data_IF_643954630494
#
_entry.id   IF_643954630494
#
_cell.length_a   1.000
_cell.length_b   1.000
_cell.length_c   1.000
_cell.angle_alpha   90.00
_cell.angle_beta   90.00
_cell.angle_gamma   90.00
#
_symmetry.space_group_name_H-M   'P 1'
#
loop_
_entity.id
_entity.type
_entity.pdbx_description
1 polymer ?
#
# COMPACT_ATOMS: atom_id res chain seq x y z
N UNK A 1 22.83 45.42 9.83
CA UNK A 1 21.90 44.13 9.72
C UNK A 1 23.22 43.44 10.68
N UNK A 2 22.57 42.55 11.32
CA UNK A 2 22.96 42.32 13.03
C UNK A 2 23.77 41.15 12.92
N UNK A 3 25.16 41.32 13.13
CA UNK A 3 26.15 40.13 12.72
C UNK A 3 25.73 38.52 13.30
N UNK A 4 24.83 39.04 14.03
CA UNK A 4 23.99 37.25 14.98
C UNK A 4 23.09 36.70 13.77
N UNK A 5 22.67 37.37 13.17
CA UNK A 5 21.89 36.62 12.12
C UNK A 5 22.54 36.34 10.94
N UNK A 6 23.40 36.61 10.51
CA UNK A 6 24.56 35.97 9.96
C UNK A 6 25.19 34.53 10.22
N UNK A 7 25.47 34.51 11.67
CA UNK A 7 25.84 33.29 12.32
C UNK A 7 24.99 32.30 12.61
N UNK A 8 23.68 32.77 12.80
CA UNK A 8 22.30 31.68 12.58
C UNK A 8 22.23 30.76 11.74
N UNK A 9 22.19 31.49 10.44
CA UNK A 9 22.12 31.76 9.28
C UNK A 9 23.01 30.67 8.79
N UNK A 10 24.57 30.51 8.98
CA UNK A 10 25.77 30.29 8.29
C UNK A 10 25.45 28.03 9.35
N UNK A 11 25.89 28.90 10.79
CA UNK A 11 25.21 27.69 11.58
C UNK A 11 24.03 26.79 11.29
N UNK A 12 22.53 27.04 11.15
CA UNK A 12 21.65 26.74 10.81
C UNK A 12 21.72 26.05 9.35
N UNK A 13 21.94 26.62 8.09
CA UNK A 13 22.65 25.62 6.51
C UNK A 13 23.75 24.66 7.32
N UNK A 14 24.66 24.66 7.69
CA UNK A 14 25.83 23.86 8.14
C UNK A 14 24.95 22.48 8.66
N UNK A 15 23.99 22.50 9.83
CA UNK A 15 23.22 21.59 10.50
C UNK A 15 22.34 20.53 9.85
N UNK A 16 21.52 21.87 8.53
CA UNK A 16 21.17 21.19 7.57
C UNK A 16 22.11 20.54 6.21
N UNK A 17 23.14 20.56 5.92
CA UNK A 17 23.68 19.95 5.24
C UNK A 17 24.50 18.88 5.97
N UNK A 18 24.81 18.89 7.34
CA UNK A 18 25.25 17.61 7.97
C UNK A 18 24.23 16.78 8.01
N UNK A 19 23.13 17.21 8.49
CA UNK A 19 21.94 16.25 8.13
C UNK A 19 21.27 15.45 6.89
N UNK A 20 21.22 16.50 5.57
CA UNK A 20 21.43 15.97 4.62
C UNK A 20 22.31 14.89 4.17
N UNK A 21 24.04 14.89 4.11
CA UNK A 21 25.33 14.19 4.14
C UNK A 21 25.21 13.26 4.75
N UNK A 22 24.64 13.00 6.40
CA UNK A 22 24.89 11.80 7.09
C UNK A 22 23.24 11.54 6.86
N UNK A 23 22.87 10.84 5.27
CA UNK A 23 21.65 9.92 5.04
C UNK A 23 21.61 9.17 6.02
N UNK A 24 20.83 8.60 6.72
CA UNK A 24 20.32 7.39 7.13
C UNK A 24 21.30 5.91 7.04
N UNK A 25 22.74 6.26 7.39
CA UNK A 25 23.39 4.73 7.79
C UNK A 25 23.46 3.85 7.96
N UNK A 26 22.75 4.29 9.28
CA UNK A 26 22.06 3.29 10.02
C UNK A 26 21.33 2.13 10.50
N UNK A 27 19.93 2.12 9.30
CA UNK A 27 19.56 1.25 9.14
C UNK A 27 19.24 -0.34 8.67
N UNK A 28 20.90 -0.63 8.47
CA UNK A 28 20.91 -2.29 8.08
C UNK A 28 22.23 -2.19 9.23
N UNK A 29 22.20 -3.37 9.46
CA UNK A 29 22.75 -3.72 11.07
C UNK A 29 24.22 -3.95 9.97
N UNK A 30 25.53 -3.91 11.21
CA UNK A 30 26.75 -3.97 9.98
C UNK A 30 27.27 -5.20 10.25
N UNK A 31 27.19 -5.51 8.76
CA UNK A 31 27.48 -6.43 7.87
C UNK A 31 26.43 -7.25 7.13
N UNK A 32 25.69 -6.31 6.70
CA UNK A 32 24.43 -6.73 5.88
C UNK A 32 25.22 -6.79 4.37
N UNK A 33 25.88 -7.64 3.78
CA UNK A 33 26.26 -7.45 2.06
C UNK A 33 25.29 -7.56 1.57
N UNK A 34 25.26 -6.42 1.00
CA UNK A 34 24.38 -6.00 -0.32
C UNK A 34 24.66 -6.76 -1.51
N UNK A 35 24.42 -8.13 -1.67
CA UNK A 35 24.74 -8.21 -3.13
C UNK A 35 24.14 -7.83 -3.98
N UNK A 36 25.57 -6.82 -4.87
CA UNK A 36 25.29 -5.96 -5.72
C UNK A 36 24.96 -6.70 -7.20
N UNK A 37 25.12 -7.86 -7.26
CA UNK A 37 24.09 -8.82 -8.30
C UNK A 37 23.33 -9.45 -8.28
N UNK A 38 22.35 -8.53 -7.53
CA UNK A 38 20.79 -9.13 -7.57
C UNK A 38 20.41 -8.30 -8.54
N UNK A 39 20.23 -9.58 -9.71
CA UNK A 39 19.18 -9.09 -10.86
C UNK A 39 18.22 -8.38 -11.20
N UNK A 40 17.43 -7.40 -10.53
CA UNK A 40 16.48 -6.78 -10.08
C UNK A 40 14.92 -7.41 -11.61
N UNK A 41 15.81 -7.63 -12.39
CA UNK A 41 14.73 -8.25 -13.48
C UNK A 41 13.83 -9.77 -13.14
N UNK A 42 15.27 -10.44 -12.57
CA UNK A 42 14.73 -11.84 -11.81
C UNK A 42 13.60 -11.66 -10.65
N UNK A 43 14.06 -10.68 -9.58
CA UNK A 43 13.36 -10.41 -8.68
C UNK A 43 11.68 -10.39 -9.57
N UNK A 44 11.93 -8.88 -10.16
CA UNK A 44 10.40 -8.44 -10.49
C UNK A 44 9.49 -9.75 -11.39
N UNK A 45 10.42 -10.76 -11.87
CA UNK A 45 9.72 -11.54 -12.74
C UNK A 45 9.02 -12.52 -11.68
N UNK A 46 9.66 -13.23 -10.64
CA UNK A 46 9.51 -13.66 -9.74
C UNK A 46 8.19 -13.45 -8.85
N UNK A 47 7.99 -11.78 -8.92
CA UNK A 47 6.61 -10.95 -8.16
C UNK A 47 5.53 -11.14 -8.97
N UNK A 48 5.79 -11.51 -10.37
CA UNK A 48 4.37 -11.69 -11.24
C UNK A 48 3.41 -12.64 -11.00
N UNK A 49 2.62 -12.19 -10.74
CA UNK A 49 1.50 -13.33 -10.80
C UNK A 49 1.27 -14.20 -11.88
N UNK A 50 1.17 -15.47 -12.04
CA UNK A 50 1.11 -16.24 -13.07
C UNK A 50 -0.80 -17.03 -13.38
N UNK A 51 -1.16 -16.89 -13.88
CA UNK A 51 -2.95 -17.04 -14.25
C UNK A 51 -3.49 -16.75 -13.78
N UNK A 52 -5.29 -17.05 -13.36
CA UNK A 52 -6.28 -16.12 -13.39
C UNK A 52 -6.50 -15.17 -11.91
N UNK A 53 -6.80 -14.36 -11.69
CA UNK A 53 -6.52 -13.57 -10.87
C UNK A 53 -7.85 -14.07 -9.74
N UNK A 54 -7.40 -14.07 -8.46
CA UNK A 54 -8.21 -15.07 -7.48
C UNK A 54 -8.02 -14.53 -5.89
N UNK A 55 -9.21 -14.17 -5.76
CA UNK A 55 -8.98 -13.64 -4.25
C UNK A 55 -9.06 -14.68 -3.07
N UNK A 56 -8.19 -14.69 -2.00
CA UNK A 56 -7.95 -16.02 -1.05
C UNK A 56 -8.64 -15.43 0.05
N UNK A 57 -9.31 -14.44 0.23
CA UNK A 57 -9.92 -13.86 1.66
C UNK A 57 -9.78 -12.61 1.32
N UNK A 58 -10.91 -12.53 2.59
CA UNK A 58 -11.02 -10.69 2.81
C UNK A 58 -11.17 -10.44 4.22
N UNK A 59 -10.71 -9.10 4.57
CA UNK A 59 -11.10 -8.76 5.92
C UNK A 59 -11.72 -7.48 6.01
N UNK A 60 -13.05 -7.88 6.61
CA UNK A 60 -14.25 -6.27 6.82
C UNK A 60 -14.01 -5.74 7.63
N UNK A 61 -14.05 -4.54 7.29
CA UNK A 61 -14.00 -2.91 8.48
C UNK A 61 -15.17 -2.40 8.35
N UNK A 62 -15.95 -2.74 7.44
CA UNK A 62 -17.33 -1.69 7.17
C UNK A 62 -17.71 -0.85 8.08
N UNK A 63 -18.28 -1.96 8.98
CA UNK A 63 -18.91 -0.82 10.48
C UNK A 63 -18.37 0.11 10.86
N UNK A 64 -16.77 -0.10 11.17
CA UNK A 64 -15.88 0.53 11.90
C UNK A 64 -14.99 1.98 10.92
N UNK A 65 -14.77 1.17 9.91
CA UNK A 65 -13.89 2.24 8.88
C UNK A 65 -14.76 2.26 7.72
N UNK A 66 -15.38 1.94 7.06
CA UNK A 66 -16.16 2.12 6.36
C UNK A 66 -15.29 1.57 4.42
N UNK A 67 -14.50 0.69 5.21
CA UNK A 67 -13.50 -0.04 4.29
C UNK A 67 -13.72 -1.75 4.19
N UNK A 68 -13.26 -2.14 3.24
CA UNK A 68 -12.69 -4.13 2.85
C UNK A 68 -11.84 -4.12 2.78
N UNK A 69 -11.06 -5.08 2.90
CA UNK A 69 -9.52 -5.54 2.26
C UNK A 69 -9.96 -6.38 1.69
N UNK A 70 -10.00 -6.93 0.18
CA UNK A 70 -9.36 -8.44 -0.78
C UNK A 70 -8.16 -8.54 -0.50
N UNK A 71 -7.36 -9.72 -0.01
CA UNK A 71 -6.19 -10.42 -0.51
C UNK A 71 -6.21 -11.55 -1.58
N UNK A 72 -5.29 -10.60 -2.74
CA UNK A 72 -5.31 -11.60 -4.14
C UNK A 72 -3.97 -11.84 -4.29
N UNK A 73 -3.56 -12.38 -5.26
CA UNK A 73 -2.56 -13.58 -5.50
C UNK A 73 -2.09 -14.42 -4.99
N UNK A 74 -0.94 -15.15 -4.85
CA UNK A 74 -0.68 -16.69 -4.76
C UNK A 74 0.31 -16.67 -3.48
N UNK A 75 0.75 -15.65 -3.11
CA UNK A 75 1.08 -15.64 -1.30
C UNK A 75 -0.10 -15.36 -0.56
N UNK A 76 -1.32 -15.37 -0.69
CA UNK A 76 -2.18 -15.48 -0.11
C UNK A 76 -2.93 -16.67 -0.07
N UNK A 77 -2.88 -17.33 -0.47
CA UNK A 77 -3.22 -19.04 -1.11
C UNK A 77 -3.29 -19.86 0.19
N UNK A 78 -2.59 -19.37 1.67
CA UNK A 78 -2.27 -20.18 2.94
C UNK A 78 -3.40 -18.78 3.19
N UNK A 79 -4.93 -19.02 3.58
CA UNK A 79 -5.33 -18.30 4.34
C UNK A 79 -4.77 -17.63 5.84
N UNK A 80 -4.01 -18.64 6.47
CA UNK A 80 -3.96 -18.15 7.84
C UNK A 80 -2.42 -16.72 7.39
N UNK A 81 -2.33 -16.58 6.72
CA UNK A 81 -1.53 -15.19 5.89
C UNK A 81 -2.07 -14.28 5.86
N UNK A 82 -3.20 -14.14 5.45
CA UNK A 82 -4.56 -13.29 4.58
C UNK A 82 -5.50 -13.00 6.02
N UNK A 83 -5.41 -13.61 7.30
CA UNK A 83 -6.37 -13.79 7.86
C UNK A 83 -5.21 -13.08 9.14
N UNK A 84 -3.47 -13.29 9.36
CA UNK A 84 -2.96 -12.73 10.18
C UNK A 84 -2.85 -11.15 9.92
N UNK A 85 -2.91 -11.09 8.49
CA UNK A 85 -2.70 -9.36 7.87
C UNK A 85 -4.08 -8.77 8.06
N UNK A 86 -5.15 -9.44 8.43
CA UNK A 86 -6.36 -8.69 8.96
C UNK A 86 -6.73 -8.01 10.02
N UNK A 87 -5.34 -8.90 10.92
CA UNK A 87 -5.42 -8.03 12.36
C UNK A 87 -6.45 -8.34 13.37
N UNK A 88 -6.34 -7.90 14.26
CA UNK A 88 -7.50 -7.90 15.11
C UNK A 88 -8.65 -6.59 15.02
N UNK A 89 -9.87 -6.88 15.28
CA UNK A 89 -11.17 -6.17 15.54
C UNK A 89 -11.64 -5.40 13.86
N UNK A 90 -11.47 -6.88 13.19
CA UNK A 90 -12.04 -6.86 11.77
C UNK A 90 -12.32 -8.42 11.60
N UNK A 91 -12.78 -8.73 10.55
CA UNK A 91 -13.75 -9.75 10.75
C UNK A 91 -13.09 -10.15 9.30
N UNK A 92 -12.46 -11.49 9.60
CA UNK A 92 -11.79 -11.59 7.91
C UNK A 92 -12.67 -12.80 7.35
N UNK A 93 -13.04 -13.12 6.11
CA UNK A 93 -13.17 -14.20 5.45
C UNK A 93 -12.74 -14.59 4.77
N UNK A 94 -13.43 -16.15 4.20
CA UNK A 94 -12.55 -16.94 2.60
C UNK A 94 -12.94 -16.19 1.49
N UNK A 95 -14.31 -15.87 1.63
CA UNK A 95 -15.10 -15.14 0.08
C UNK A 95 -15.04 -13.28 0.23
N UNK A 96 -14.44 -13.16 -1.32
CA UNK A 96 -14.52 -11.92 -1.56
C UNK A 96 -14.79 -10.59 -0.01
N UNK A 97 -14.49 -9.12 -0.08
CA UNK A 97 -15.26 -8.04 0.37
C UNK A 97 -16.68 -8.19 -1.04
N UNK A 98 -17.84 -7.56 0.08
CA UNK A 98 -18.52 -6.89 -0.72
C UNK A 98 -18.88 -6.07 -1.83
N UNK A 99 -19.51 -5.79 -2.52
CA UNK A 99 -19.44 -4.96 -4.04
C UNK A 99 -19.17 -3.70 -3.30
N UNK A 100 -18.75 -3.17 -4.03
CA UNK A 100 -18.46 -1.91 -3.44
C UNK A 100 -18.49 -0.72 -4.52
N UNK A 101 -19.31 0.10 -4.64
CA UNK A 101 -19.90 1.21 -5.76
C UNK A 101 -19.21 2.22 -5.87
N UNK A 102 -18.17 2.78 -5.11
CA UNK A 102 -17.46 3.64 -5.12
C UNK A 102 -15.99 3.09 -6.01
N UNK A 103 -15.51 1.79 -5.83
CA UNK A 103 -14.37 0.80 -5.68
C UNK A 103 -13.10 1.06 -4.74
N UNK A 104 -12.12 0.94 -4.75
CA UNK A 104 -10.91 0.58 -4.24
C UNK A 104 -10.03 1.15 -4.90
N UNK A 105 -8.45 0.90 -3.86
CA UNK A 105 -7.48 1.47 -4.14
C UNK A 105 -6.44 -0.04 -4.19
N UNK A 106 -6.35 -0.60 -5.61
CA UNK A 106 -5.47 -1.83 -5.51
C UNK A 106 -4.05 -1.19 -5.69
N UNK A 107 -3.08 -2.28 -4.46
CA UNK A 107 -1.87 -2.07 -4.79
C UNK A 107 -1.34 -3.51 -5.20
N UNK A 108 -0.13 -3.02 -5.66
CA UNK A 108 0.69 -3.68 -6.28
C UNK A 108 -0.01 -4.92 -7.58
N UNK A 109 -0.46 -4.44 -8.45
CA UNK A 109 -1.88 -5.58 -9.31
C UNK A 109 -0.95 -6.22 -10.48
N UNK A 110 -1.54 -6.95 -10.47
CA UNK A 110 -0.91 -8.46 -11.01
C UNK A 110 0.59 -8.95 -10.55
N UNK A 111 0.52 -9.01 -9.20
CA UNK A 111 1.46 -9.71 -8.41
C UNK A 111 0.99 -10.24 -7.48
N UNK A 112 1.84 -11.54 -6.82
CA UNK A 112 1.54 -12.48 -5.90
C UNK A 112 1.60 -12.04 -4.52
N UNK A 113 1.42 -10.94 -4.68
CA UNK A 113 1.16 -10.15 -2.97
C UNK A 113 -0.28 -8.75 -3.70
N UNK A 114 -0.85 -9.26 -4.38
CA UNK A 114 -1.58 -8.18 -4.52
C UNK A 114 -3.06 -7.98 -3.24
N UNK A 115 -3.59 -6.75 -3.13
CA UNK A 115 -4.73 -6.57 -2.53
C UNK A 115 -4.98 -5.19 -2.87
N UNK A 116 -6.70 -5.58 -2.43
CA UNK A 116 -7.88 -4.06 -2.38
C UNK A 116 -8.19 -3.67 -1.57
N UNK A 117 -7.63 -2.29 -1.03
CA UNK A 117 -8.73 -1.55 -0.35
C UNK A 117 -9.86 -1.18 -1.16
N UNK A 118 -11.45 -1.73 -0.60
CA UNK A 118 -12.56 -1.35 -0.96
C UNK A 118 -13.11 -0.17 -0.16
N UNK A 119 -13.92 1.25 -0.80
CA UNK A 119 -14.46 1.88 -0.06
C UNK A 119 -15.87 1.96 0.02
N UNK A 120 -16.41 2.52 1.05
CA UNK A 120 -17.95 2.18 0.89
C UNK A 120 -18.69 3.32 1.69
N UNK A 121 -19.74 3.92 1.37
CA UNK A 121 -20.45 5.21 1.54
C UNK A 121 -21.16 4.70 3.00
N UNK A 122 -21.13 3.59 3.65
CA UNK A 122 -21.72 3.16 4.90
C UNK A 122 -20.75 2.54 5.52
N UNK A 123 -20.99 3.14 7.26
CA UNK A 123 -19.82 2.59 8.21
C UNK A 123 -19.52 3.63 8.44
N UNK A 124 -18.54 4.02 9.70
CA UNK A 124 -18.49 5.16 10.72
C UNK A 124 -17.44 5.66 9.48
N UNK A 125 -17.66 6.90 9.24
CA UNK A 125 -17.10 8.29 8.22
C UNK A 125 -17.02 7.17 6.66
N UNK A 126 -17.78 6.72 6.37
CA UNK A 126 -18.82 6.37 5.38
C UNK A 126 -18.50 7.22 4.25
N UNK A 127 -17.64 7.12 3.39
CA UNK A 127 -17.12 7.57 1.96
C UNK A 127 -18.28 7.85 1.50
N UNK A 128 -18.39 9.86 0.61
CA UNK A 128 -18.92 10.97 -0.24
C UNK A 128 -18.63 10.60 -1.57
N UNK A 129 -18.97 11.30 -2.46
CA UNK A 129 -18.63 11.36 -3.78
C UNK A 129 -17.76 12.26 -3.82
N UNK A 130 -17.40 13.01 -2.99
CA UNK A 130 -16.52 14.38 -2.60
C UNK A 130 -15.03 13.53 -2.37
N UNK A 131 -15.34 12.56 -0.94
CA UNK A 131 -13.63 12.20 -0.25
C UNK A 131 -13.90 11.15 -1.34
N UNK A 132 -14.35 10.71 -2.34
CA UNK A 132 -13.61 9.60 -3.50
C UNK A 132 -13.16 9.91 -3.86
N UNK A 133 -13.12 11.52 -4.85
CA UNK A 133 -11.80 11.78 -6.02
C UNK A 133 -10.49 12.15 -4.76
N UNK A 134 -10.63 12.61 -3.68
CA UNK A 134 -9.29 12.83 -3.15
C UNK A 134 -8.79 10.91 -2.90
N UNK A 135 -9.77 10.29 -2.16
CA UNK A 135 -9.00 8.49 -2.02
C UNK A 135 -8.64 8.10 -3.52
N UNK A 136 -9.39 8.21 -4.47
CA UNK A 136 -8.61 7.98 -6.17
C UNK A 136 -7.34 9.02 -5.97
N UNK A 137 -7.18 9.99 -5.65
CA UNK A 137 -5.75 10.91 -6.30
C UNK A 137 -4.85 10.27 -5.35
N UNK A 138 -4.68 10.47 -4.09
CA UNK A 138 -4.38 9.44 -3.23
C UNK A 138 -3.62 8.15 -3.45
N UNK A 139 -4.56 7.20 -3.68
CA UNK A 139 -4.44 5.86 -4.00
C UNK A 139 -3.21 5.59 -5.57
N UNK A 140 -3.39 6.52 -6.54
CA UNK A 140 -2.60 6.84 -7.85
C UNK A 140 -1.63 7.46 -7.35
N UNK A 141 -1.02 7.87 -6.23
CA UNK A 141 -0.23 8.74 -6.23
C UNK A 141 0.78 7.80 -5.56
N UNK A 142 0.63 6.46 -5.21
CA UNK A 142 1.24 5.75 -4.32
C UNK A 142 2.43 4.87 -5.56
N UNK A 143 3.14 4.38 -5.46
CA UNK A 143 3.76 3.84 -6.29
C UNK A 143 3.21 2.45 -6.39
N UNK A 144 2.72 1.20 -7.28
CA UNK A 144 1.91 0.50 -7.65
C UNK A 144 0.88 0.37 -7.05
N UNK A 145 -0.15 2.09 -6.59
CA UNK A 145 -1.32 2.03 -6.71
C UNK A 145 -2.01 2.45 -7.70
N UNK A 146 -3.14 1.37 -7.82
CA UNK A 146 -4.35 1.91 -8.79
C UNK A 146 -5.42 1.74 -8.35
N UNK A 147 -6.43 3.15 -8.54
CA UNK A 147 -7.46 3.15 -8.43
C UNK A 147 -8.41 2.03 -9.07
N UNK A 148 -9.38 1.35 -8.69
CA UNK A 148 -10.10 0.03 -9.32
C UNK A 148 -11.75 0.41 -8.95
N UNK A 149 -12.62 0.02 -9.99
CA UNK A 149 -13.94 -0.46 -9.94
C UNK A 149 -13.98 -2.38 -9.89
N UNK A 150 -14.90 -2.87 -9.27
CA UNK A 150 -15.79 -4.18 -9.52
C UNK A 150 -15.42 -4.57 -10.98
N UNK A 151 -15.85 -3.72 -11.66
CA UNK A 151 -16.36 -4.04 -13.14
C UNK A 151 -14.94 -3.82 -13.92
N UNK A 152 -14.25 -2.77 -13.72
CA UNK A 152 -12.93 -2.89 -14.44
C UNK A 152 -11.90 -4.00 -13.71
N UNK A 153 -12.12 -4.93 -12.60
CA UNK A 153 -11.38 -6.12 -12.52
C UNK A 153 -11.86 -7.29 -13.13
N UNK A 154 -12.93 -7.50 -13.89
CA UNK A 154 -13.93 -8.61 -14.86
C UNK A 154 -13.11 -8.27 -15.93
N UNK A 155 -13.06 -7.52 -16.96
CA UNK A 155 -12.89 -7.19 -18.14
C UNK A 155 -11.26 -7.30 -17.96
N UNK A 156 -10.67 -7.66 -17.14
CA UNK A 156 -8.90 -8.28 -16.86
C UNK A 156 -9.08 -9.99 -17.12
N UNK A 157 -10.14 -10.60 -17.22
CA UNK A 157 -10.13 -11.55 -17.22
C UNK A 157 -10.58 -12.80 -18.18
#
# INVERSE_FOLDING_TARGET
MNKVLIVILVLGAGALLYYLLRGNTDLFPPGAEVDENIDSEIVDESLKETGKRTVYGSCNDITNSSNCIDYVGSMWNDSDSAKLNCGEGRTFSTNACPYSEFGGCQMNGGSVMESIAWVYGQGAGGYTNESVVYAISACNSVPNGKWVTPESLLEEL
#
